data_IF_582265310517
#
_entry.id   IF_582265310517
#
_cell.length_a   1.000
_cell.length_b   1.000
_cell.length_c   1.000
_cell.angle_alpha   90.00
_cell.angle_beta   90.00
_cell.angle_gamma   90.00
#
_symmetry.space_group_name_H-M   'P 1'
#
loop_
_entity.id
_entity.type
_entity.pdbx_description
1 polymer ?
#
# COMPACT_ATOMS: atom_id res chain seq x y z
N UNK A 1 13.91 14.74 -9.68
CA UNK A 1 14.76 15.88 -9.42
C UNK A 1 13.62 16.95 -8.37
N UNK A 2 12.83 16.53 -7.77
CA UNK A 2 11.23 17.52 -8.19
C UNK A 2 11.14 17.29 -6.76
N UNK A 3 11.09 16.94 -5.55
CA UNK A 3 10.74 16.60 -4.63
C UNK A 3 11.45 17.65 -3.41
N UNK A 4 12.57 17.74 -3.89
CA UNK A 4 13.44 19.79 -3.22
C UNK A 4 12.47 20.79 -3.52
N UNK A 5 11.80 20.87 -4.62
CA UNK A 5 11.42 21.64 -4.88
C UNK A 5 9.68 21.90 -4.35
N UNK A 6 9.07 20.64 -4.32
CA UNK A 6 8.08 20.92 -3.53
C UNK A 6 7.81 20.43 -2.31
N UNK A 7 8.71 20.50 -1.59
CA UNK A 7 8.60 20.45 0.02
C UNK A 7 9.15 22.26 0.34
N UNK A 8 10.17 22.85 -0.16
CA UNK A 8 10.07 24.44 -0.25
C UNK A 8 8.78 25.18 -0.57
N UNK A 9 7.82 24.54 -1.43
CA UNK A 9 6.73 25.56 -1.96
C UNK A 9 5.89 25.25 -0.43
N UNK A 10 5.84 23.86 0.11
CA UNK A 10 5.14 23.27 1.12
C UNK A 10 5.25 23.90 2.31
N UNK A 11 6.77 24.30 3.03
CA UNK A 11 6.71 25.05 3.61
C UNK A 11 7.15 26.64 3.89
N UNK A 12 6.97 27.49 2.28
CA UNK A 12 6.22 28.70 1.66
C UNK A 12 5.30 29.10 2.24
N UNK A 13 3.91 27.78 1.88
CA UNK A 13 2.38 27.38 1.89
C UNK A 13 2.31 27.77 3.12
N UNK A 14 2.82 27.20 4.36
CA UNK A 14 2.67 26.70 5.57
C UNK A 14 2.98 27.91 6.05
N UNK A 15 4.10 28.81 6.16
CA UNK A 15 4.77 29.86 6.73
C UNK A 15 3.66 31.09 6.18
N UNK A 16 2.82 31.24 4.84
CA UNK A 16 2.32 32.12 4.48
C UNK A 16 0.55 31.96 5.12
N UNK A 17 0.18 30.72 5.35
CA UNK A 17 -0.64 30.52 6.07
C UNK A 17 -0.77 30.78 7.64
N UNK A 18 0.24 30.63 8.25
CA UNK A 18 0.83 30.78 9.41
C UNK A 18 0.45 32.69 9.81
N UNK A 19 1.43 33.16 8.87
CA UNK A 19 1.41 34.74 9.09
C UNK A 19 -0.09 35.40 9.21
N UNK A 20 -0.72 34.51 7.75
CA UNK A 20 -2.17 35.03 7.58
C UNK A 20 -3.19 34.62 8.55
N UNK A 21 -2.95 33.38 9.76
CA UNK A 21 -3.76 33.51 11.13
C UNK A 21 -3.61 34.27 11.74
N UNK A 22 -2.02 34.93 11.86
CA UNK A 22 -2.01 35.51 13.53
C UNK A 22 -1.99 36.93 13.24
N UNK A 23 -2.03 37.31 11.58
CA UNK A 23 -2.38 38.86 11.27
C UNK A 23 -4.03 39.42 11.47
N UNK A 24 -4.26 38.15 11.14
CA UNK A 24 -6.28 38.37 11.01
C UNK A 24 -6.37 37.85 12.64
N UNK A 25 -6.27 37.06 13.40
CA UNK A 25 -6.25 37.10 15.18
C UNK A 25 -5.95 38.14 15.53
N UNK A 26 -5.01 39.38 15.06
CA UNK A 26 -4.31 40.34 15.69
C UNK A 26 -5.63 41.58 15.31
N UNK A 27 -6.05 41.51 13.72
CA UNK A 27 -7.15 42.15 14.00
C UNK A 27 -8.26 41.96 14.24
N UNK A 28 -8.69 40.63 14.63
CA UNK A 28 -10.06 40.14 15.40
C UNK A 28 -9.74 40.88 16.28
N UNK A 29 -8.90 41.09 17.12
CA UNK A 29 -8.60 41.42 18.63
C UNK A 29 -8.46 42.97 18.35
N UNK A 30 -8.29 43.66 17.69
CA UNK A 30 -8.29 45.05 17.19
C UNK A 30 -9.49 45.21 17.27
N UNK A 31 -10.10 45.04 16.71
CA UNK A 31 -11.47 44.84 16.31
C UNK A 31 -12.15 44.74 17.29
N UNK A 32 -12.71 43.92 18.39
CA UNK A 32 -13.24 43.95 19.11
C UNK A 32 -12.55 44.76 20.13
N UNK A 33 -11.77 45.00 20.26
CA UNK A 33 -11.30 46.33 21.15
C UNK A 33 -12.29 47.68 20.87
N UNK A 34 -11.95 48.13 19.81
CA UNK A 34 -13.02 49.08 19.05
C UNK A 34 -14.24 48.97 19.22
N UNK A 35 -14.91 48.05 19.10
CA UNK A 35 -16.00 47.67 19.22
C UNK A 35 -16.35 47.90 21.38
N UNK A 36 -15.77 47.12 22.41
CA UNK A 36 -15.76 47.50 23.52
C UNK A 36 -15.77 48.92 24.14
N UNK A 37 -14.90 49.71 22.77
CA UNK A 37 -14.69 51.00 23.75
C UNK A 37 -15.75 52.43 22.69
N UNK A 38 -16.38 51.79 21.54
CA UNK A 38 -17.27 51.89 20.88
C UNK A 38 -18.99 52.36 21.74
N UNK A 39 -18.74 51.32 22.13
CA UNK A 39 -20.22 50.59 23.15
C UNK A 39 -20.30 51.90 23.81
N UNK A 40 -18.57 51.66 25.04
CA UNK A 40 -18.88 52.99 26.55
C UNK A 40 -18.83 53.99 25.69
N UNK A 41 -18.61 54.93 24.74
CA UNK A 41 -18.91 56.23 24.08
C UNK A 41 -19.60 56.68 23.48
N UNK A 42 -20.90 55.99 23.89
CA UNK A 42 -22.20 56.40 22.33
C UNK A 42 -21.17 56.58 20.90
N UNK A 43 -20.48 55.67 20.37
CA UNK A 43 -19.78 55.72 19.42
C UNK A 43 -21.45 55.63 18.08
N UNK A 44 -20.59 56.38 16.93
CA UNK A 44 -21.72 56.79 15.77
C UNK A 44 -22.39 55.26 15.44
N UNK A 45 -23.13 54.82 15.11
CA UNK A 45 -24.05 53.73 14.84
C UNK A 45 -23.86 52.97 13.83
N UNK A 46 -23.49 54.00 12.83
CA UNK A 46 -22.64 53.45 11.40
C UNK A 46 -21.20 53.07 11.83
N UNK A 47 -20.71 53.02 12.63
CA UNK A 47 -19.63 52.77 13.14
C UNK A 47 -19.14 51.71 13.68
N UNK A 48 -20.30 51.14 14.51
CA UNK A 48 -20.53 49.92 15.16
C UNK A 48 -20.86 48.94 14.25
N UNK A 49 -21.72 49.63 13.52
CA UNK A 49 -22.35 48.07 12.40
C UNK A 49 -20.67 48.05 11.03
N UNK A 50 -19.85 48.66 10.88
CA UNK A 50 -18.55 48.58 10.01
C UNK A 50 -17.46 47.65 10.57
N UNK A 51 -17.61 47.94 12.10
CA UNK A 51 -16.40 47.32 12.92
C UNK A 51 -17.36 45.53 12.78
N UNK A 52 -18.67 45.61 13.08
CA UNK A 52 -18.96 44.19 13.32
C UNK A 52 -19.07 43.16 11.70
N UNK A 53 -19.11 44.15 10.84
CA UNK A 53 -19.05 43.63 9.20
C UNK A 53 -17.46 43.38 9.13
N UNK A 54 -16.63 43.92 9.29
CA UNK A 54 -15.38 43.95 9.42
C UNK A 54 -14.42 42.54 10.53
N UNK A 55 -15.08 42.52 11.54
CA UNK A 55 -15.17 41.40 12.24
C UNK A 55 -15.45 40.00 12.13
N UNK A 56 -16.53 39.98 10.97
CA UNK A 56 -17.12 39.16 10.46
C UNK A 56 -16.00 38.61 9.30
N UNK A 57 -15.88 39.36 8.52
CA UNK A 57 -14.99 39.07 7.30
C UNK A 57 -13.32 38.64 8.18
N UNK A 58 -13.02 39.13 9.13
CA UNK A 58 -11.74 38.92 9.34
C UNK A 58 -12.07 37.16 10.23
N UNK A 59 -12.86 37.12 11.08
CA UNK A 59 -13.17 35.40 11.72
C UNK A 59 -13.76 34.30 10.22
N UNK A 60 -13.99 34.96 8.86
CA UNK A 60 -14.32 33.86 7.84
C UNK A 60 -12.85 34.04 7.34
N UNK A 61 -12.34 35.09 7.15
CA UNK A 61 -10.53 34.51 6.59
C UNK A 61 -10.04 33.76 7.48
N UNK A 62 -9.85 34.01 8.65
CA UNK A 62 -9.27 33.10 9.88
C UNK A 62 -9.45 31.74 9.55
N UNK A 63 -10.90 31.57 9.77
CA UNK A 63 -11.59 30.48 9.27
C UNK A 63 -10.95 29.60 8.57
N UNK A 64 -10.98 30.14 6.64
CA UNK A 64 -10.56 29.55 5.89
C UNK A 64 -9.14 29.22 5.79
N UNK A 65 -8.59 30.33 6.33
CA UNK A 65 -7.06 30.14 6.70
C UNK A 65 -6.26 28.99 7.37
N UNK A 66 -7.41 28.19 8.57
CA UNK A 66 -7.23 27.34 9.03
C UNK A 66 -7.38 26.39 8.35
N UNK A 67 -8.35 26.54 7.97
CA UNK A 67 -9.53 25.32 6.47
C UNK A 67 -7.92 24.84 5.60
N UNK A 68 -7.54 25.78 5.03
CA UNK A 68 -6.36 25.81 4.50
C UNK A 68 -4.92 24.85 5.03
N UNK A 69 -4.46 25.04 6.03
CA UNK A 69 -3.57 24.69 7.04
C UNK A 69 -3.77 22.91 7.40
N UNK A 70 -5.23 22.98 7.52
CA UNK A 70 -5.59 21.52 7.36
C UNK A 70 -5.32 20.67 6.40
N UNK A 71 -5.94 21.07 4.85
CA UNK A 71 -5.90 20.90 3.65
C UNK A 71 -4.43 21.07 3.32
N UNK A 72 -3.58 21.51 3.75
CA UNK A 72 -1.85 21.19 3.96
C UNK A 72 -1.30 20.11 4.66
N UNK A 73 -2.19 19.63 5.44
CA UNK A 73 -1.04 18.69 6.57
C UNK A 73 -1.50 17.25 5.92
N UNK A 74 -3.65 17.20 4.98
CA UNK A 74 -4.04 16.31 4.52
C UNK A 74 -2.68 16.01 3.62
N UNK A 75 -2.58 16.52 2.55
CA UNK A 75 -1.41 17.00 1.21
C UNK A 75 -0.04 16.28 1.73
N UNK A 76 0.26 17.12 3.39
CA UNK A 76 1.81 16.17 3.25
C UNK A 76 1.18 15.17 3.91
N UNK A 77 0.55 14.55 4.71
CA UNK A 77 -0.14 12.86 4.88
C UNK A 77 -0.25 12.18 3.60
N UNK A 78 -0.38 12.44 3.05
CA UNK A 78 -0.97 12.19 1.14
C UNK A 78 0.57 11.90 0.75
N UNK A 79 1.60 12.85 0.99
CA UNK A 79 3.02 12.51 0.69
C UNK A 79 3.86 11.84 1.21
N UNK A 80 3.77 11.27 2.75
CA UNK A 80 4.23 10.36 3.42
C UNK A 80 3.32 8.89 2.90
N UNK A 81 2.02 9.42 3.23
CA UNK A 81 1.41 7.73 2.66
C UNK A 81 1.24 7.66 1.02
N UNK A 82 1.39 8.45 0.14
CA UNK A 82 1.31 7.91 -0.88
C UNK A 82 2.91 8.07 -1.97
N UNK A 83 4.13 8.76 -1.34
CA UNK A 83 5.41 8.94 -1.27
C UNK A 83 5.88 7.44 -1.60
N UNK A 84 7.11 7.21 -2.45
CA UNK A 84 7.93 6.00 -2.49
C UNK A 84 7.46 4.56 -1.74
N UNK A 85 6.44 4.40 -1.61
CA UNK A 85 6.36 3.08 -0.72
C UNK A 85 6.54 2.21 -1.85
N UNK A 86 8.07 1.86 -2.01
CA UNK A 86 8.54 1.10 -2.72
C UNK A 86 9.69 1.11 -2.85
N UNK A 87 10.71 2.28 -1.98
CA UNK A 87 12.40 2.04 -2.53
C UNK A 87 12.76 0.63 -1.03
N UNK A 88 11.77 0.83 -0.14
CA UNK A 88 12.39 -0.71 0.55
C UNK A 88 11.93 -1.96 0.42
N UNK A 89 10.88 -2.32 -0.98
CA UNK A 89 9.98 -3.04 -1.56
C UNK A 89 10.66 -3.07 -2.57
N UNK A 90 11.62 -2.57 -3.10
CA UNK A 90 12.64 -3.12 -4.14
C UNK A 90 13.17 -4.03 -3.81
N UNK A 91 13.99 -3.48 -2.52
CA UNK A 91 15.27 -4.01 -1.76
C UNK A 91 14.97 -5.33 -1.22
N UNK A 92 13.55 -5.74 -0.48
CA UNK A 92 13.30 -6.69 0.24
C UNK A 92 12.47 -7.48 -1.01
N UNK A 93 12.20 -7.07 -2.12
CA UNK A 93 11.80 -8.13 -3.29
C UNK A 93 13.27 -8.73 -4.05
N UNK A 94 13.96 -8.16 -4.05
CA UNK A 94 15.38 -8.30 -4.49
C UNK A 94 16.13 -9.06 -3.49
N UNK A 95 15.97 -8.80 -2.24
CA UNK A 95 16.39 -9.67 -1.05
C UNK A 95 15.83 -10.92 -0.83
N UNK A 96 14.41 -11.51 -1.11
CA UNK A 96 14.10 -12.33 -0.87
C UNK A 96 13.85 -13.20 -1.92
N UNK A 97 14.04 -12.94 -3.66
CA UNK A 97 14.35 -13.57 -4.70
C UNK A 97 15.78 -14.16 -4.56
N UNK A 98 17.49 -13.43 -3.63
CA UNK A 98 18.38 -13.91 -3.81
C UNK A 98 18.22 -15.19 -2.51
N UNK A 99 17.53 -14.93 -1.39
CA UNK A 99 17.21 -15.30 -0.24
C UNK A 99 16.39 -17.33 -0.94
N UNK A 100 15.76 -16.44 -1.44
CA UNK A 100 15.46 -17.96 -2.22
C UNK A 100 16.03 -18.97 -3.14
N UNK A 101 16.97 -18.16 -4.40
CA UNK A 101 17.82 -19.07 -4.90
C UNK A 101 18.68 -18.97 -4.21
N UNK A 102 19.61 -18.71 -2.90
CA UNK A 102 20.43 -19.80 -1.80
C UNK A 102 19.50 -20.73 -1.17
N UNK A 103 18.45 -20.65 -0.42
CA UNK A 103 17.58 -21.54 -0.37
C UNK A 103 17.82 -22.70 -0.92
N UNK A 104 17.21 -22.70 -2.17
CA UNK A 104 17.33 -23.96 -3.79
C UNK A 104 18.77 -24.14 -3.67
N UNK A 105 20.13 -23.36 -3.89
CA UNK A 105 21.02 -23.76 -3.95
C UNK A 105 21.42 -24.76 -2.84
N UNK A 106 21.09 -24.39 -1.43
CA UNK A 106 21.60 -25.40 -0.31
C UNK A 106 21.22 -26.15 -0.32
N UNK A 107 19.69 -26.64 -0.99
CA UNK A 107 18.51 -28.09 -0.99
C UNK A 107 19.45 -28.63 -1.56
N UNK A 108 20.08 -28.28 -2.85
CA UNK A 108 20.92 -28.87 -3.73
C UNK A 108 21.86 -29.66 -3.59
N UNK A 109 22.72 -28.86 -2.63
CA UNK A 109 23.97 -29.39 -1.64
C UNK A 109 24.05 -29.84 -0.70
N UNK A 110 22.68 -29.96 0.17
CA UNK A 110 22.72 -31.05 0.68
C UNK A 110 21.80 -32.35 0.12
N UNK A 111 21.20 -32.06 -0.70
CA UNK A 111 20.84 -33.59 -1.53
C UNK A 111 22.21 -34.67 -2.05
N UNK A 112 22.95 -33.67 -2.70
CA UNK A 112 24.27 -34.13 -3.26
C UNK A 112 25.19 -34.92 -2.46
N UNK A 113 24.96 -34.37 -1.05
CA UNK A 113 25.84 -34.93 0.22
C UNK A 113 25.07 -36.05 0.66
N UNK A 114 23.19 -35.97 0.96
CA UNK A 114 23.22 -37.19 1.45
C UNK A 114 23.24 -38.28 0.21
N UNK A 115 22.76 -37.92 -0.99
CA UNK A 115 23.03 -38.68 -2.10
C UNK A 115 24.88 -39.48 -2.05
N UNK A 116 25.42 -38.99 -1.75
CA UNK A 116 27.35 -39.19 -1.63
C UNK A 116 26.67 -40.34 -0.18
N UNK A 117 26.60 -40.12 0.43
CA UNK A 117 26.29 -40.97 1.93
C UNK A 117 25.67 -41.79 1.55
N UNK A 118 24.18 -42.08 0.87
CA UNK A 118 23.42 -43.44 0.93
C UNK A 118 23.90 -44.01 -0.25
N UNK A 119 24.40 -43.93 -1.27
CA UNK A 119 25.23 -44.84 -2.22
C UNK A 119 26.43 -45.30 -1.18
N UNK A 120 27.42 -44.88 -0.86
CA UNK A 120 28.49 -45.45 0.01
C UNK A 120 27.72 -46.05 0.85
N UNK A 121 26.87 -46.27 1.83
CA UNK A 121 26.00 -47.03 2.37
C UNK A 121 25.35 -48.67 1.72
N UNK A 122 24.60 -47.76 0.88
CA UNK A 122 24.17 -49.01 0.22
C UNK A 122 25.17 -49.54 -0.77
N UNK A 123 26.26 -49.50 -1.81
CA UNK A 123 27.39 -49.66 -2.19
C UNK A 123 28.15 -51.32 -0.77
N UNK A 124 28.44 -50.27 0.20
CA UNK A 124 28.86 -51.56 1.56
C UNK A 124 27.85 -52.55 1.88
N UNK A 125 26.55 -52.27 1.79
CA UNK A 125 25.49 -52.96 1.65
C UNK A 125 25.27 -54.17 0.88
N UNK A 126 26.04 -53.96 -0.77
CA UNK A 126 25.72 -54.68 -1.89
C UNK A 126 24.89 -54.43 -2.28
N UNK A 127 24.11 -53.27 -2.27
CA UNK A 127 23.19 -52.42 -3.37
C UNK A 127 23.40 -51.67 -3.84
N UNK A 128 22.55 -50.97 -4.73
CA UNK A 128 21.90 -49.53 -5.40
C UNK A 128 21.12 -48.93 -5.16
N UNK A 129 21.91 -47.29 -4.59
CA UNK A 129 20.77 -46.14 -4.19
C UNK A 129 20.22 -45.91 -5.31
N UNK A 130 18.62 -45.57 -4.85
CA UNK A 130 17.96 -45.15 -6.06
C UNK A 130 17.05 -43.72 -5.36
N UNK A 131 17.16 -42.73 -5.45
CA UNK A 131 17.19 -41.18 -4.78
C UNK A 131 14.59 -41.56 -5.71
N UNK A 132 14.14 -41.78 -4.47
CA UNK A 132 12.90 -42.09 -4.28
C UNK A 132 12.07 -40.73 -4.61
N UNK A 133 12.00 -39.88 -5.76
CA UNK A 133 11.43 -38.61 -5.95
C UNK A 133 9.79 -39.83 -6.20
N UNK A 134 9.20 -38.92 -4.91
CA UNK A 134 7.91 -39.46 -5.04
C UNK A 134 6.86 -38.33 -6.42
N UNK A 135 6.58 -38.93 -7.49
CA UNK A 135 5.82 -38.28 -8.44
C UNK A 135 4.44 -38.68 -7.89
N UNK A 136 4.07 -37.46 -7.57
CA UNK A 136 3.00 -37.05 -7.21
C UNK A 136 2.52 -35.91 -8.40
N UNK A 137 2.06 -36.52 -8.94
CA UNK A 137 1.23 -36.20 -10.30
C UNK A 137 1.16 -36.52 -11.73
N UNK A 138 0.02 -37.16 -11.82
CA UNK A 138 -0.45 -36.85 -13.24
C UNK A 138 -0.37 -38.59 -14.05
N UNK A 139 -0.73 -39.86 -13.09
CA UNK A 139 -1.18 -40.93 -14.49
C UNK A 139 -1.76 -40.14 -15.62
N UNK A 140 -1.60 -39.89 -16.81
CA UNK A 140 -1.94 -40.24 -18.21
C UNK A 140 -3.72 -41.01 -18.02
N UNK A 141 -5.22 -40.77 -17.69
CA UNK A 141 -6.23 -41.44 -18.11
C UNK A 141 -6.37 -42.27 -19.11
N UNK A 142 -6.43 -43.19 -19.56
CA UNK A 142 -6.74 -43.74 -20.88
C UNK A 142 -7.73 -43.77 -21.70
N UNK A 143 -7.35 -43.37 -22.65
CA UNK A 143 -7.82 -42.61 -23.87
C UNK A 143 -9.12 -43.76 -24.12
N UNK A 144 -10.48 -43.08 -24.84
CA UNK A 144 -11.56 -43.94 -25.14
C UNK A 144 -11.42 -44.71 -26.18
N UNK A 145 -11.40 -46.37 -25.93
CA UNK A 145 -11.54 -46.90 -27.45
C UNK A 145 -12.63 -46.65 -28.28
N UNK A 146 -12.49 -46.17 -29.29
CA UNK A 146 -13.35 -46.45 -30.01
C UNK A 146 -13.57 -47.86 -30.75
N UNK A 147 -15.19 -48.31 -30.49
CA UNK A 147 -15.56 -49.51 -31.15
C UNK A 147 -15.12 -50.21 -32.53
N UNK A 148 -14.59 -51.41 -32.35
CA UNK A 148 -14.82 -51.84 -33.64
C UNK A 148 -14.89 -53.21 -33.20
N UNK A 149 -15.74 -53.81 -33.34
CA UNK A 149 -16.62 -54.41 -34.26
C UNK A 149 -16.52 -55.95 -34.76
N UNK A 150 -16.69 -56.67 -34.40
CA UNK A 150 -17.01 -58.59 -34.94
C UNK A 150 -17.17 -59.02 -33.41
N UNK A 151 -18.47 -60.12 -33.19
CA UNK A 151 -18.93 -60.70 -34.11
C UNK A 151 -18.95 -62.39 -33.29
N UNK A 152 -19.90 -62.90 -32.29
CA UNK A 152 -20.23 -64.09 -32.12
C UNK A 152 -21.69 -64.04 -31.32
N UNK A 153 -22.54 -64.20 -31.92
CA UNK A 153 -24.28 -64.47 -31.49
C UNK A 153 -24.33 -66.11 -31.01
N UNK A 154 -25.10 -66.03 -29.95
CA UNK A 154 -25.96 -67.81 -29.69
C UNK A 154 -27.01 -67.10 -28.90
N UNK A 155 -28.15 -66.94 -29.64
CA UNK A 155 -29.99 -67.26 -28.67
C UNK A 155 -30.04 -69.05 -28.86
N UNK A 156 -30.80 -69.91 -28.14
CA UNK A 156 -32.13 -70.01 -28.66
C UNK A 156 -33.25 -69.78 -27.62
N UNK A 157 -34.28 -70.59 -27.65
CA UNK A 157 -35.15 -69.70 -28.61
C UNK A 157 -37.08 -69.45 -26.86
N UNK A 158 -37.97 -68.70 -28.04
CA UNK A 158 -38.73 -68.85 -27.66
C UNK A 158 -39.97 -69.79 -27.69
N UNK A 159 -41.02 -69.71 -26.91
CA UNK A 159 -42.18 -70.73 -27.07
C UNK A 159 -43.21 -70.36 -26.37
N UNK A 160 -44.42 -69.59 -27.44
CA UNK A 160 -46.06 -69.77 -26.76
C UNK A 160 -46.54 -69.12 -25.64
#
# INVERSE_FOLDING_TARGET
>A
MDTSRDSSNLLDTHNRLIADVLSRFRMLTMLATIQAEGERKNAEPQTVAVTGMSMQMEFEGLHTSIKDLLALSRRLKELWLFGKLGQGEGDARVQADKLQDDVVRCAELLNAIQQTRYEGLANAAGGKWTPTMKQEGLAPAPAPTAGTGEGSATAPPGGA
#
